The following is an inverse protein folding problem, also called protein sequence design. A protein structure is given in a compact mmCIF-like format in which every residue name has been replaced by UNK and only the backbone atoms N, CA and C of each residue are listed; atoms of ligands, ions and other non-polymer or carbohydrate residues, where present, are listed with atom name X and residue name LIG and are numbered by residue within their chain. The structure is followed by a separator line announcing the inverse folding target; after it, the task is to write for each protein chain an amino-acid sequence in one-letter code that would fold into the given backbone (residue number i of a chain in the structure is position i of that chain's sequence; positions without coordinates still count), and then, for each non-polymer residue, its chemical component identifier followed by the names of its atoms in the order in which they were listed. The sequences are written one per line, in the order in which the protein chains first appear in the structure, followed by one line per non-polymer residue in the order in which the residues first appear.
data_IF_127941838562
#
_entry.id   IF_127941838562
#
_cell.length_a   1.000
_cell.length_b   1.000
_cell.length_c   1.000
_cell.angle_alpha   90.00
_cell.angle_beta   90.00
_cell.angle_gamma   90.00
#
_symmetry.space_group_name_H-M   'P 1'
#
loop_
_entity.id
_entity.type
_entity.pdbx_description
1 polymer ?
#
# COMPACT_ATOMS: atom_id res chain seq x y z
N UNK A 1 3.16 11.96 11.61
CA UNK A 1 3.78 11.09 10.36
C UNK A 1 5.11 9.77 11.00
N UNK A 2 4.42 8.82 10.89
CA UNK A 2 5.07 7.45 11.38
C UNK A 2 4.76 6.44 10.50
N UNK A 3 5.64 5.24 9.58
CA UNK A 3 5.73 4.94 8.39
C UNK A 3 5.19 3.10 8.81
N UNK A 4 4.93 2.67 8.88
CA UNK A 4 3.98 1.39 9.48
C UNK A 4 4.78 0.68 8.60
N UNK A 5 5.09 0.63 7.23
CA UNK A 5 5.23 -0.48 6.37
C UNK A 5 7.04 -0.58 6.34
N UNK A 6 7.45 0.34 6.53
CA UNK A 6 8.73 0.06 6.51
C UNK A 6 9.44 -0.43 7.87
N UNK A 7 8.81 0.25 9.20
CA UNK A 7 8.63 -0.08 10.71
C UNK A 7 8.64 -2.30 10.81
N UNK A 8 7.35 -2.18 10.04
CA UNK A 8 6.58 -3.58 9.84
C UNK A 8 7.47 -4.56 9.08
N UNK A 9 8.63 -3.87 8.46
CA UNK A 9 9.26 -4.54 7.48
C UNK A 9 10.73 -4.85 8.04
N UNK A 10 11.26 -3.76 8.80
CA UNK A 10 12.14 -3.98 9.84
C UNK A 10 12.31 -4.96 11.27
N UNK A 11 10.87 -4.80 11.82
CA UNK A 11 10.43 -6.06 12.76
C UNK A 11 10.61 -8.19 12.02
N UNK A 12 10.20 -7.45 10.43
CA UNK A 12 10.27 -9.06 9.80
C UNK A 12 11.81 -9.39 9.66
N UNK A 13 12.85 -8.38 9.59
CA UNK A 13 14.22 -8.51 9.49
C UNK A 13 15.42 -9.33 10.38
N UNK A 14 14.58 -9.91 11.34
CA UNK A 14 15.35 -10.81 12.62
C UNK A 14 16.30 -10.17 13.48
N UNK A 15 16.13 -8.84 12.93
CA UNK A 15 16.99 -7.90 13.75
C UNK A 15 16.55 -7.28 14.98
N UNK A 16 15.21 -7.42 15.24
CA UNK A 16 14.45 -6.58 16.13
C UNK A 16 13.86 -7.45 17.09
N UNK A 17 13.63 -8.84 17.17
CA UNK A 17 12.50 -9.92 17.62
C UNK A 17 12.56 -9.79 19.10
N UNK A 18 13.06 -8.69 19.88
CA UNK A 18 12.76 -8.49 21.22
C UNK A 18 11.97 -7.18 21.50
N UNK A 19 11.52 -6.95 19.95
CA UNK A 19 10.61 -5.66 20.01
C UNK A 19 9.18 -5.68 19.02
N UNK A 20 8.15 -4.77 19.70
CA UNK A 20 6.54 -5.23 18.96
C UNK A 20 6.54 -4.02 18.32
N UNK A 21 5.41 -3.93 17.82
CA UNK A 21 4.24 -2.41 17.18
C UNK A 21 3.12 -3.08 17.55
N UNK A 22 2.56 -2.91 18.83
CA UNK A 22 1.14 -3.29 18.79
C UNK A 22 -0.27 -2.44 18.88
N UNK A 23 0.62 -1.29 18.52
CA UNK A 23 -0.16 -0.08 18.37
C UNK A 23 -0.42 0.44 16.85
N UNK A 24 -1.95 0.78 16.53
CA UNK A 24 -2.42 0.84 15.21
C UNK A 24 -1.55 2.36 15.00
N UNK A 25 -1.23 2.49 13.67
CA UNK A 25 -0.65 3.57 13.36
C UNK A 25 -1.85 4.87 13.35
N UNK A 26 -1.25 5.93 13.97
CA UNK A 26 -2.56 7.07 14.01
C UNK A 26 -2.54 7.94 12.91
N UNK A 27 -1.42 7.96 11.93
CA UNK A 27 -1.37 8.84 10.41
C UNK A 27 -0.67 7.93 9.60
N UNK A 28 -1.99 7.62 8.12
CA UNK A 28 -1.32 7.05 6.92
C UNK A 28 -0.19 7.99 6.05
N UNK A 29 1.07 7.72 5.99
CA UNK A 29 1.71 8.23 4.82
C UNK A 29 1.97 7.42 3.52
N UNK A 30 1.11 7.18 2.62
CA UNK A 30 1.03 6.46 1.50
C UNK A 30 1.94 6.76 0.45
N UNK A 31 2.63 6.03 0.07
CA UNK A 31 3.99 6.06 -1.19
C UNK A 31 2.66 6.18 -2.38
N UNK A 32 3.67 6.79 -3.54
CA UNK A 32 2.42 7.52 -4.45
C UNK A 32 3.54 7.29 -5.84
N UNK A 33 3.16 6.91 -6.76
CA UNK A 33 4.13 6.51 -7.74
C UNK A 33 3.32 8.12 -8.67
N UNK A 34 4.54 8.58 -9.63
CA UNK A 34 4.51 9.89 -10.50
C UNK A 34 4.84 9.25 -11.77
N UNK A 35 4.59 10.15 -12.85
CA UNK A 35 5.04 10.50 -14.39
C UNK A 35 5.58 11.58 -14.22
N UNK A 36 6.52 12.27 -15.31
CA UNK A 36 6.79 13.12 -16.15
C UNK A 36 5.68 14.19 -16.35
N UNK A 37 5.35 15.24 -16.37
CA UNK A 37 4.05 16.52 -16.33
C UNK A 37 3.78 16.11 -17.57
N UNK A 38 4.92 15.90 -18.85
CA UNK A 38 4.44 15.85 -20.13
C UNK A 38 3.77 14.71 -20.46
N UNK A 39 3.98 13.75 -19.69
CA UNK A 39 3.53 12.23 -19.91
C UNK A 39 2.30 12.26 -19.13
N UNK A 40 1.46 13.11 -18.21
CA UNK A 40 0.42 12.61 -17.58
C UNK A 40 -0.43 12.34 -18.26
N UNK A 41 -0.98 12.42 -19.10
CA UNK A 41 -2.10 11.78 -20.02
C UNK A 41 -1.71 11.39 -21.24
N UNK A 42 -0.67 10.80 -21.72
CA UNK A 42 0.12 10.19 -22.51
C UNK A 42 -0.33 8.50 -22.41
N UNK A 43 0.65 7.77 -23.23
CA UNK A 43 -0.02 6.06 -22.59
C UNK A 43 0.76 5.68 -21.42
N UNK A 44 1.81 6.60 -21.09
CA UNK A 44 2.47 6.35 -19.72
C UNK A 44 2.00 6.35 -18.58
N UNK A 45 1.37 7.57 -18.87
CA UNK A 45 0.62 8.08 -17.52
C UNK A 45 -0.95 7.37 -17.17
N UNK A 46 -1.79 7.16 -18.51
CA UNK A 46 -2.51 6.14 -18.37
C UNK A 46 -2.54 4.52 -18.17
N UNK A 47 -1.31 4.03 -18.64
CA UNK A 47 -1.00 2.67 -18.29
C UNK A 47 -0.65 2.94 -16.47
N UNK A 48 0.12 4.00 -15.86
CA UNK A 48 0.32 3.94 -14.45
C UNK A 48 -0.64 3.89 -13.86
N UNK A 49 -1.73 5.03 -14.41
CA UNK A 49 -3.03 4.95 -13.43
C UNK A 49 -3.70 4.17 -13.52
N UNK A 50 -3.71 2.98 -14.30
CA UNK A 50 -4.59 2.07 -14.57
C UNK A 50 -4.41 0.69 -13.72
N UNK A 51 -3.11 0.58 -13.74
CA UNK A 51 -1.63 -0.21 -12.46
C UNK A 51 -2.56 0.12 -11.72
N UNK A 52 -2.17 1.37 -10.98
CA UNK A 52 -2.33 1.74 -9.39
C UNK A 52 -3.94 1.07 -9.25
N UNK A 53 -4.69 1.66 -9.99
CA UNK A 53 -6.14 1.51 -9.66
C UNK A 53 -6.69 -0.15 -9.57
N UNK A 54 -6.44 -0.74 -10.54
CA UNK A 54 -6.25 -2.47 -10.47
C UNK A 54 -5.69 -3.09 -9.25
N UNK A 55 -4.04 -2.41 -8.47
CA UNK A 55 -3.66 -2.73 -7.90
C UNK A 55 -4.22 -2.86 -6.14
N UNK A 56 -5.40 -1.82 -6.24
CA UNK A 56 -6.02 -1.50 -5.11
C UNK A 56 -7.51 -1.87 -5.44
N UNK A 57 -8.25 -2.23 -6.19
CA UNK A 57 -8.93 -2.51 -6.12
C UNK A 57 -9.37 -4.34 -6.38
N UNK A 58 -8.28 -5.00 -6.77
CA UNK A 58 -8.13 -6.25 -6.75
C UNK A 58 -7.79 -6.87 -5.28
N UNK A 59 -7.12 -6.07 -4.53
CA UNK A 59 -6.71 -6.42 -3.03
C UNK A 59 -5.19 -6.57 -3.63
N UNK A 60 -4.19 -6.81 -4.06
CA UNK A 60 -3.43 -7.21 -4.90
C UNK A 60 -1.91 -6.72 -3.33
N UNK A 61 -2.18 -5.58 -3.57
CA UNK A 61 -1.42 -5.11 -2.12
C UNK A 61 -1.31 -5.35 -0.74
N UNK A 62 -2.36 -5.55 -0.55
CA UNK A 62 -3.07 -6.24 0.37
C UNK A 62 -2.47 -7.92 0.96
N UNK A 63 -2.36 -9.11 -0.58
CA UNK A 63 -1.93 -10.03 -0.64
C UNK A 63 -0.58 -10.29 -0.05
N UNK A 64 0.36 -8.59 -1.00
CA UNK A 64 1.66 -9.04 -0.77
C UNK A 64 2.17 -8.76 0.39
N UNK A 65 1.69 -7.82 1.21
CA UNK A 65 1.97 -7.83 2.99
C UNK A 65 1.59 -8.95 3.82
N UNK A 66 0.47 -9.62 3.13
CA UNK A 66 0.44 -10.93 4.00
C UNK A 66 1.70 -11.73 3.34
N UNK A 67 2.02 -11.92 2.24
CA UNK A 67 2.89 -13.06 2.14
C UNK A 67 4.43 -12.80 2.63
N UNK A 68 4.63 -11.01 2.62
CA UNK A 68 5.80 -10.59 3.76
C UNK A 68 5.66 -10.76 5.47
N UNK A 69 4.55 -11.10 5.32
CA UNK A 69 4.60 -11.30 6.91
C UNK A 69 4.18 -9.49 7.69
N UNK A 70 3.96 -8.47 6.95
CA UNK A 70 3.69 -7.13 7.07
C UNK A 70 2.08 -7.32 7.53
N UNK A 71 1.66 -6.81 8.45
CA UNK A 71 0.47 -6.14 8.74
C UNK A 71 -0.34 -5.74 8.01
N UNK A 72 -1.21 -5.70 7.28
CA UNK A 72 -2.09 -5.13 6.34
C UNK A 72 -2.40 -3.60 6.78
N UNK A 73 -1.34 -2.74 5.75
CA UNK A 73 -1.53 -1.08 6.11
C UNK A 73 -3.75 -0.36 6.46
N UNK A 74 -3.88 0.34 6.87
CA UNK A 74 -5.22 0.49 7.01
C UNK A 74 -5.50 1.86 5.50
N UNK A 75 -4.53 2.65 5.18
CA UNK A 75 -4.70 3.01 3.46
C UNK A 75 -5.10 2.42 2.37
N UNK A 76 -3.97 1.00 2.60
CA UNK A 76 -4.59 -0.04 1.57
C UNK A 76 -6.37 -0.71 1.59
N UNK A 77 -6.58 -1.39 2.61
CA UNK A 77 -7.91 -1.49 3.24
C UNK A 77 -9.14 -0.30 2.54
N UNK A 78 -8.82 0.67 3.09
CA UNK A 78 -9.88 1.88 2.70
C UNK A 78 -9.14 2.08 1.15
N UNK A 79 -8.69 2.17 0.77
CA UNK A 79 -8.56 2.07 -0.65
C UNK A 79 -9.39 1.24 -1.63
N UNK A 80 -8.77 -0.53 -1.53
CA UNK A 80 -9.53 -1.94 -1.34
C UNK A 80 -11.14 -1.61 -1.12
N UNK A 81 -11.47 -0.97 -0.37
CA UNK A 81 -12.98 -0.99 0.07
C UNK A 81 -13.45 0.24 -1.06
N UNK A 82 -13.17 1.76 -1.71
CA UNK A 82 -13.18 2.36 -2.17
C UNK A 82 -13.17 1.67 -3.54
N UNK A 83 -12.68 1.34 -3.82
CA UNK A 83 -12.74 0.62 -5.54
C UNK A 83 -13.47 -0.32 -5.14
N UNK A 84 -14.12 -0.67 -4.40
CA UNK A 84 -14.43 -2.15 -4.53
C UNK A 84 -15.82 -2.41 -5.51
N UNK A 85 -16.18 -3.36 -6.20
CA UNK A 85 -16.92 -3.52 -7.38
C UNK A 85 -18.18 -3.58 -6.43
N UNK A 86 -19.04 -2.63 -6.91
CA UNK A 86 -20.50 -2.25 -6.46
C UNK A 86 -21.85 -3.84 -6.83
N UNK A 87 -21.43 -4.68 -7.19
CA UNK A 87 -21.83 -5.98 -7.95
C UNK A 87 -21.69 -7.00 -7.03
N UNK A 88 -20.60 -6.46 -5.55
CA UNK A 88 -20.30 -7.82 -4.81
C UNK A 88 -21.08 -7.33 -3.73
#
# INVERSE_FOLDING_TARGET
VYDDSSIMSDLSSGNYDSYEMPLNSEDDNPWGLAVPLGEKDCIFGNFMSGLTYNMHQSGKLIELEKKWGIQATQYLKDQNKRFSDWIQ
#
